data_IF_297529993124
#
_entry.id   IF_297529993124
#
_cell.length_a   1.000
_cell.length_b   1.000
_cell.length_c   1.000
_cell.angle_alpha   90.00
_cell.angle_beta   90.00
_cell.angle_gamma   90.00
#
_symmetry.space_group_name_H-M   'P 1'
#
loop_
_entity.id
_entity.type
_entity.pdbx_description
1 polymer ?
#
# COMPACT_ATOMS: atom_id res chain seq x y z
N UNK A 1 -32.97 -19.84 9.21
CA UNK A 1 -32.08 -20.11 10.40
C UNK A 1 -30.55 -19.93 10.39
N UNK A 2 -29.93 -19.33 8.63
CA UNK A 2 -28.46 -18.88 8.52
C UNK A 2 -28.35 -18.03 9.08
N UNK A 3 -28.47 -17.30 9.86
CA UNK A 3 -28.60 -15.50 10.49
C UNK A 3 -27.50 -15.48 11.30
N UNK A 4 -27.10 -16.62 12.13
CA UNK A 4 -26.46 -17.07 13.30
C UNK A 4 -25.12 -17.72 12.77
N UNK A 5 -25.14 -18.16 11.28
CA UNK A 5 -23.82 -18.82 10.34
C UNK A 5 -23.13 -17.55 9.78
N UNK A 6 -23.99 -16.58 9.20
CA UNK A 6 -23.71 -15.55 8.28
C UNK A 6 -22.94 -14.32 9.30
N UNK A 7 -23.26 -13.86 10.48
CA UNK A 7 -22.56 -12.95 11.35
C UNK A 7 -21.49 -13.30 11.83
N UNK A 8 -20.80 -14.32 11.79
CA UNK A 8 -19.15 -14.36 12.18
C UNK A 8 -18.40 -14.21 10.98
N UNK A 9 -18.94 -14.60 9.50
CA UNK A 9 -18.51 -14.28 8.33
C UNK A 9 -18.32 -13.02 8.12
N UNK A 10 -19.73 -12.10 8.29
CA UNK A 10 -19.80 -10.50 8.48
C UNK A 10 -18.85 -10.15 9.35
N UNK A 11 -18.59 -10.27 10.46
CA UNK A 11 -17.18 -10.18 11.33
C UNK A 11 -16.33 -9.93 10.98
N UNK A 12 -15.90 -11.49 10.15
CA UNK A 12 -14.36 -11.91 9.38
C UNK A 12 -14.01 -10.92 8.36
N UNK A 13 -15.00 -10.86 7.73
CA UNK A 13 -15.10 -9.67 6.32
C UNK A 13 -14.54 -8.37 6.71
N UNK A 14 -15.72 -8.05 7.69
CA UNK A 14 -15.46 -6.53 8.47
C UNK A 14 -14.41 -6.42 9.34
N UNK A 15 -13.46 -7.31 10.40
CA UNK A 15 -12.15 -7.39 10.11
C UNK A 15 -10.80 -7.01 9.21
N UNK A 16 -11.11 -8.02 8.10
CA UNK A 16 -10.19 -8.22 7.10
C UNK A 16 -10.36 -6.46 6.32
N UNK A 17 -11.57 -6.10 6.16
CA UNK A 17 -11.61 -4.87 5.52
C UNK A 17 -10.86 -3.61 6.59
N UNK A 18 -11.20 -3.89 8.08
CA UNK A 18 -10.72 -3.15 8.65
C UNK A 18 -9.13 -2.64 8.98
N UNK A 19 -8.24 -3.80 8.68
CA UNK A 19 -7.02 -4.18 8.61
C UNK A 19 -6.57 -3.98 7.47
N UNK A 20 -7.35 -3.92 6.02
CA UNK A 20 -6.76 -3.00 4.97
C UNK A 20 -6.77 -1.51 5.04
N UNK A 21 -7.87 -0.72 5.61
CA UNK A 21 -7.96 0.00 5.93
C UNK A 21 -7.25 0.85 6.96
N UNK A 22 -6.47 0.18 7.98
CA UNK A 22 -5.52 1.02 8.91
C UNK A 22 -3.99 0.53 7.96
N UNK A 23 -3.77 -0.13 6.97
CA UNK A 23 -2.55 -0.20 6.20
C UNK A 23 -2.54 0.86 5.08
N UNK A 24 -3.96 1.15 4.35
CA UNK A 24 -3.53 2.28 3.35
C UNK A 24 -3.87 3.55 4.04
N UNK A 25 -4.36 3.61 5.28
CA UNK A 25 -4.76 4.86 5.96
C UNK A 25 -2.65 5.38 5.89
N UNK A 26 -1.97 4.28 6.36
CA UNK A 26 -0.57 4.55 6.78
C UNK A 26 -0.03 6.02 5.25
N UNK A 27 -0.16 4.86 4.53
CA UNK A 27 0.05 5.88 3.28
C UNK A 27 -0.60 6.82 3.22
N UNK A 28 -1.40 7.44 2.93
CA UNK A 28 -2.75 8.46 2.89
C UNK A 28 -2.08 9.22 4.24
N UNK A 29 -2.52 8.67 5.09
CA UNK A 29 -2.08 9.85 6.60
C UNK A 29 -0.60 10.43 6.36
N UNK A 30 0.66 10.11 6.04
CA UNK A 30 1.83 10.38 6.09
C UNK A 30 2.14 10.54 7.21
N UNK A 31 2.56 9.50 8.49
CA UNK A 31 2.74 9.74 9.63
C UNK A 31 4.45 9.99 9.48
N UNK A 32 4.68 10.50 11.08
CA UNK A 32 6.24 10.84 11.11
C UNK A 32 6.74 9.71 11.23
N UNK A 33 7.62 9.49 11.12
CA UNK A 33 8.57 8.30 11.79
C UNK A 33 9.95 8.95 12.68
N UNK A 34 10.68 7.75 13.19
CA UNK A 34 11.30 8.06 14.77
C UNK A 34 12.07 9.38 14.10
N UNK A 35 12.56 9.91 13.00
CA UNK A 35 13.20 10.92 12.91
C UNK A 35 12.39 12.26 12.87
N UNK A 36 11.40 12.21 12.72
CA UNK A 36 10.32 13.74 13.46
C UNK A 36 10.01 13.89 11.41
N UNK A 37 10.21 13.29 10.99
CA UNK A 37 9.78 13.29 9.72
C UNK A 37 9.01 12.68 9.31
N UNK A 38 8.08 13.23 7.93
CA UNK A 38 6.70 12.36 7.45
C UNK A 38 7.13 11.12 6.87
N UNK A 39 6.61 10.57 6.26
CA UNK A 39 6.81 9.00 5.61
C UNK A 39 7.29 9.76 4.24
N UNK A 40 7.12 10.51 3.73
CA UNK A 40 6.75 10.79 1.94
C UNK A 40 7.11 12.50 2.28
N UNK A 41 8.80 12.70 2.40
CA UNK A 41 8.95 13.70 2.55
C UNK A 41 10.25 14.43 0.90
N UNK A 42 11.07 15.64 1.33
CA UNK A 42 11.85 15.77 0.25
C UNK A 42 13.27 15.30 1.06
N UNK A 43 13.17 15.51 2.31
CA UNK A 43 14.25 15.13 3.15
C UNK A 43 14.28 13.52 2.80
N UNK A 44 13.82 12.73 2.73
CA UNK A 44 13.99 11.09 2.43
C UNK A 44 13.95 11.00 1.22
N UNK A 45 14.12 12.15 0.14
CA UNK A 45 13.94 11.93 -1.39
C UNK A 45 13.36 10.79 -1.91
N UNK A 46 12.08 10.71 -1.63
CA UNK A 46 11.10 9.07 -1.62
C UNK A 46 9.71 9.80 -2.24
N UNK A 47 10.17 11.79 -3.06
CA UNK A 47 8.61 12.37 -3.41
C UNK A 47 9.40 12.47 -4.99
N UNK A 48 8.57 11.97 -5.66
CA UNK A 48 8.21 12.69 -7.06
C UNK A 48 7.30 13.47 -7.61
N UNK A 49 7.48 14.74 -7.25
CA UNK A 49 6.56 15.67 -7.47
C UNK A 49 6.73 15.83 -9.18
N UNK A 50 5.23 15.59 -9.85
CA UNK A 50 4.79 15.91 -11.28
C UNK A 50 3.48 16.22 -11.36
N UNK A 51 3.78 17.97 -12.22
CA UNK A 51 2.32 18.31 -12.84
C UNK A 51 2.01 17.17 -14.24
N UNK A 52 1.50 16.30 -14.07
CA UNK A 52 0.75 15.30 -15.25
C UNK A 52 0.62 14.28 -14.86
N UNK A 53 -0.53 13.14 -16.16
CA UNK A 53 -0.50 11.76 -15.98
C UNK A 53 0.60 10.87 -15.89
N UNK A 54 0.38 9.97 -14.94
CA UNK A 54 1.13 8.68 -14.67
C UNK A 54 1.79 8.41 -16.06
N UNK A 55 3.38 8.37 -16.20
CA UNK A 55 3.69 8.09 -17.70
C UNK A 55 4.88 7.06 -17.24
N UNK A 56 5.70 6.35 -18.40
CA UNK A 56 6.83 6.00 -18.06
C UNK A 56 8.51 6.49 -17.67
N UNK A 57 8.56 8.12 -17.88
CA UNK A 57 8.99 9.03 -17.74
C UNK A 57 9.32 9.66 -16.22
N UNK A 58 8.05 9.74 -15.24
CA UNK A 58 7.19 9.26 -14.19
C UNK A 58 8.10 8.50 -12.93
N UNK A 59 7.92 7.31 -13.77
CA UNK A 59 8.36 5.78 -13.19
C UNK A 59 9.68 5.33 -13.07
N UNK A 60 10.10 5.98 -14.18
CA UNK A 60 11.83 5.97 -14.28
C UNK A 60 12.21 6.77 -13.00
N UNK A 61 11.95 8.13 -13.06
CA UNK A 61 11.91 9.11 -11.94
C UNK A 61 12.14 8.49 -10.53
N UNK A 62 11.07 7.83 -10.29
CA UNK A 62 10.72 7.05 -9.02
C UNK A 62 11.31 5.92 -8.94
N UNK A 63 12.09 4.81 -9.68
CA UNK A 63 12.98 4.30 -9.79
C UNK A 63 14.02 4.43 -9.23
N UNK A 64 14.66 5.57 -9.81
CA UNK A 64 15.77 6.05 -9.56
C UNK A 64 15.98 6.75 -8.33
N UNK A 65 14.84 7.37 -8.00
CA UNK A 65 15.09 7.70 -6.41
C UNK A 65 15.08 6.42 -5.83
N UNK A 66 14.45 5.44 -5.73
CA UNK A 66 14.59 4.06 -4.50
C UNK A 66 16.04 3.60 -5.00
N UNK A 67 16.56 3.92 -6.02
CA UNK A 67 17.64 2.71 -6.02
C UNK A 67 19.15 4.03 -5.55
N UNK A 68 18.74 4.84 -5.34
CA UNK A 68 19.92 6.06 -4.98
C UNK A 68 19.60 6.21 -3.22
N UNK A 69 18.36 5.52 -2.57
CA UNK A 69 18.45 5.65 -1.14
C UNK A 69 19.76 5.14 -0.74
N UNK A 70 20.20 5.37 0.49
CA UNK A 70 21.45 4.96 1.11
C UNK A 70 21.29 4.15 2.62
N UNK A 71 21.66 3.54 3.10
CA UNK A 71 21.97 2.79 4.67
C UNK A 71 21.99 3.98 5.30
N UNK A 72 21.12 3.72 6.88
CA UNK A 72 21.00 4.43 8.22
C UNK A 72 22.28 5.09 7.80
N UNK A 73 23.74 4.66 7.96
CA UNK A 73 24.82 5.33 7.86
C UNK A 73 25.43 6.72 6.53
N UNK A 74 24.47 7.27 5.73
CA UNK A 74 24.38 7.66 4.22
C UNK A 74 25.05 7.12 3.31
N UNK A 75 26.34 6.74 3.63
CA UNK A 75 27.45 6.14 3.23
C UNK A 75 27.28 5.10 2.11
N UNK A 76 26.57 4.13 2.09
CA UNK A 76 26.26 2.98 0.66
C UNK A 76 24.92 3.44 0.24
N UNK A 77 24.86 3.45 -1.50
CA UNK A 77 23.49 2.69 -1.76
C UNK A 77 22.88 1.54 -1.57
N UNK A 78 21.71 1.56 -1.64
CA UNK A 78 20.77 0.45 -1.15
C UNK A 78 20.54 -0.30 -2.32
N UNK A 79 20.54 0.21 -3.42
CA UNK A 79 19.68 -0.59 -4.91
C UNK A 79 18.45 -1.02 -5.03
N UNK A 80 17.94 -0.15 -4.04
CA UNK A 80 16.37 -0.91 -3.82
C UNK A 80 15.62 -0.64 -5.14
N UNK A 81 15.03 -1.80 -5.49
CA UNK A 81 14.23 -2.04 -6.58
C UNK A 81 12.74 -2.05 -6.44
N UNK A 82 12.13 -1.32 -7.33
CA UNK A 82 10.43 -1.15 -6.82
C UNK A 82 10.04 -2.59 -7.33
N UNK A 83 8.88 -3.20 -6.82
CA UNK A 83 8.60 -4.55 -7.01
C UNK A 83 6.80 -4.50 -7.37
N UNK A 84 6.40 -3.43 -6.55
CA UNK A 84 4.63 -3.78 -6.78
C UNK A 84 4.59 -1.79 -7.42
N UNK A 85 3.55 -1.30 -8.06
CA UNK A 85 2.88 -0.42 -8.19
C UNK A 85 1.81 -0.58 -7.64
N UNK A 86 0.89 0.94 -6.90
CA UNK A 86 0.51 0.82 -5.75
C UNK A 86 -0.53 1.66 -6.50
N UNK A 87 -2.00 1.62 -7.16
CA UNK A 87 -2.66 2.76 -7.69
C UNK A 87 -4.15 2.89 -6.63
N UNK A 88 -4.59 4.14 -7.10
CA UNK A 88 -5.96 4.45 -7.24
C UNK A 88 -6.98 3.46 -7.81
N UNK A 89 -8.06 3.63 -7.71
CA UNK A 89 -8.83 3.16 -9.02
C UNK A 89 -9.12 4.00 -9.82
N UNK A 90 -8.98 5.17 -9.82
CA UNK A 90 -9.07 5.92 -10.97
C UNK A 90 -8.08 5.67 -12.27
N UNK A 91 -6.64 5.52 -12.15
CA UNK A 91 -5.90 5.07 -12.55
C UNK A 91 -5.08 3.75 -13.21
N UNK A 92 -6.14 2.62 -12.55
CA UNK A 92 -6.27 1.42 -13.02
C UNK A 92 -6.04 1.17 -14.52
N UNK A 93 -6.88 1.62 -15.46
CA UNK A 93 -6.98 1.77 -16.59
C UNK A 93 -5.23 2.00 -17.48
N UNK A 94 -5.08 3.38 -16.89
CA UNK A 94 -3.53 3.69 -17.49
C UNK A 94 -2.46 3.07 -16.65
N UNK A 95 -2.70 2.32 -15.19
CA UNK A 95 -1.43 1.79 -15.11
C UNK A 95 -1.12 -0.04 -15.81
N UNK A 96 -2.52 -0.23 -15.89
CA UNK A 96 -2.74 -1.89 -16.39
C UNK A 96 -2.19 -1.46 -17.98
N UNK A 97 -2.49 -0.02 -18.90
CA UNK A 97 -2.01 0.05 -20.27
C UNK A 97 -0.53 0.30 -20.58
N UNK A 98 -0.13 0.69 -19.40
CA UNK A 98 1.72 0.98 -18.97
C UNK A 98 2.11 -0.32 -18.72
N UNK A 99 1.66 -1.34 -18.00
CA UNK A 99 2.32 -2.76 -17.53
C UNK A 99 1.85 -3.69 -18.53
N UNK A 100 1.09 -3.40 -19.35
CA UNK A 100 0.68 -4.85 -20.34
C UNK A 100 1.31 -4.15 -22.03
N UNK A 101 1.61 -3.03 -22.27
CA UNK A 101 2.42 -2.54 -23.28
C UNK A 101 3.84 -3.42 -23.83
N UNK A 102 4.00 -3.41 -24.80
CA UNK A 102 5.29 -3.91 -25.70
C UNK A 102 6.00 -2.45 -25.63
N UNK A 103 5.07 -1.42 -26.33
CA UNK A 103 5.64 -0.21 -26.63
C UNK A 103 4.73 1.01 -25.85
N UNK A 104 6.11 1.75 -25.75
CA UNK A 104 5.18 3.07 -25.01
C UNK A 104 4.21 3.69 -25.48
N UNK A 105 3.00 3.65 -24.87
CA UNK A 105 1.75 3.98 -25.26
C UNK A 105 1.21 5.20 -25.39
N UNK A 106 2.57 6.17 -24.43
CA UNK A 106 2.63 7.99 -24.60
C UNK A 106 3.57 8.61 -25.78
N UNK A 107 4.11 7.58 -26.79
CA UNK A 107 4.38 8.24 -27.81
C UNK A 107 3.70 7.36 -29.04
N UNK A 108 4.05 8.36 -30.10
CA UNK A 108 3.65 7.96 -31.48
C UNK A 108 4.33 7.04 -32.08
N UNK A 109 5.54 6.93 -31.86
CA UNK A 109 6.97 6.22 -32.25
C UNK A 109 6.75 4.67 -31.77
N UNK A 110 7.44 3.58 -32.16
CA UNK A 110 7.32 2.46 -31.63
C UNK A 110 8.71 2.60 -30.73
N UNK A 111 8.40 3.26 -29.80
CA UNK A 111 9.55 3.14 -28.52
C UNK A 111 9.55 2.03 -27.34
N UNK A 112 10.01 0.74 -27.53
CA UNK A 112 10.04 0.02 -26.35
C UNK A 112 9.67 0.33 -25.16
N UNK A 113 9.20 -0.23 -24.58
CA UNK A 113 8.18 -0.20 -23.26
C UNK A 113 9.35 -0.49 -22.33
N UNK A 114 9.81 -0.08 -21.05
CA UNK A 114 11.06 -0.62 -19.98
C UNK A 114 10.43 -1.99 -19.58
N UNK A 115 11.54 -2.79 -19.60
CA UNK A 115 11.19 -3.85 -18.97
C UNK A 115 10.74 -4.05 -17.59
N UNK A 116 11.45 -3.24 -16.99
CA UNK A 116 11.05 -2.85 -15.05
C UNK A 116 9.51 -3.01 -15.19
N UNK A 117 9.42 -1.79 -16.05
CA UNK A 117 7.43 -1.74 -15.77
C UNK A 117 6.73 -2.72 -16.26
N UNK A 118 6.72 -3.64 -16.94
CA UNK A 118 6.78 -4.91 -17.41
C UNK A 118 6.40 -5.52 -16.04
N UNK A 119 7.48 -5.47 -15.25
CA UNK A 119 7.76 -6.68 -14.19
C UNK A 119 7.08 -6.15 -13.16
N UNK A 120 6.72 -5.15 -12.57
CA UNK A 120 6.22 -4.34 -11.68
C UNK A 120 4.45 -5.42 -11.54
N UNK A 121 4.32 -5.61 -10.14
CA UNK A 121 2.71 -6.03 -9.87
C UNK A 121 2.10 -4.93 -9.59
N UNK A 122 0.73 -4.35 -10.03
CA UNK A 122 0.52 -3.60 -10.06
C UNK A 122 -1.09 -4.32 -9.14
N UNK A 123 -1.26 -3.20 -7.58
CA UNK A 123 -2.10 -3.33 -7.13
C UNK A 123 -2.81 -2.24 -6.45
N UNK A 124 -4.23 -2.37 -6.81
CA UNK A 124 -5.39 -1.49 -7.05
C UNK A 124 -5.82 -1.49 -5.82
N UNK A 125 -6.72 -0.20 -5.48
CA UNK A 125 -7.24 -0.21 -4.03
C UNK A 125 -8.10 1.19 -4.31
N UNK A 126 -9.76 1.44 -4.39
CA UNK A 126 -10.33 2.34 -4.30
C UNK A 126 -10.01 2.93 -2.78
N UNK A 127 -9.30 3.06 -2.07
CA UNK A 127 -9.15 3.33 -0.64
C UNK A 127 -8.29 4.68 -0.92
N UNK A 128 -7.25 4.37 -1.69
CA UNK A 128 -6.45 5.92 -2.26
C UNK A 128 -7.42 6.72 -3.08
N UNK A 129 -8.23 6.17 -4.06
CA UNK A 129 -9.22 7.54 -4.10
C UNK A 129 -9.84 8.60 -3.84
N UNK A 130 -9.95 8.06 -2.29
CA UNK A 130 -10.51 8.79 -1.13
C UNK A 130 -9.46 10.14 -0.58
N UNK A 131 -8.06 9.71 -1.06
CA UNK A 131 -7.50 10.51 -0.58
C UNK A 131 -6.98 11.80 -1.77
N UNK A 132 -6.62 10.68 -2.67
CA UNK A 132 -6.41 11.58 -4.56
C UNK A 132 -6.50 10.36 -5.48
N UNK A 133 -6.68 10.98 -6.73
CA UNK A 133 -7.14 10.04 -7.76
C UNK A 133 -6.14 9.88 -8.68
N UNK A 134 -4.85 10.76 -8.41
CA UNK A 134 -3.70 10.86 -9.20
C UNK A 134 -2.38 10.47 -8.51
N UNK A 135 -2.53 10.39 -6.98
CA UNK A 135 -1.62 9.57 -6.14
C UNK A 135 -1.32 8.43 -6.69
N UNK A 136 -0.21 7.78 -6.49
CA UNK A 136 0.89 6.73 -6.90
C UNK A 136 1.54 6.32 -5.98
N UNK A 137 1.92 5.10 -5.68
CA UNK A 137 2.83 4.15 -4.79
C UNK A 137 3.85 3.18 -5.84
N UNK A 138 4.97 3.43 -5.37
CA UNK A 138 6.28 2.53 -5.91
C UNK A 138 6.86 1.56 -4.73
N UNK A 139 6.33 0.77 -4.38
CA UNK A 139 7.05 0.00 -3.44
C UNK A 139 7.85 -0.84 -3.43
N UNK A 140 9.19 -1.57 -2.85
CA UNK A 140 10.11 -2.64 -3.00
C UNK A 140 9.20 -3.45 -2.39
N UNK A 141 9.94 -5.26 -2.51
CA UNK A 141 9.49 -6.35 -2.21
C UNK A 141 10.16 -6.54 -0.29
N UNK A 142 9.11 -6.86 0.34
CA UNK A 142 9.14 -7.46 1.85
C UNK A 142 10.68 -7.83 2.10
N UNK A 143 11.28 -8.60 1.33
CA UNK A 143 12.49 -9.29 1.04
C UNK A 143 14.13 -8.72 1.05
N UNK A 144 13.50 -7.25 0.16
CA UNK A 144 14.56 -6.57 0.20
C UNK A 144 15.07 -5.71 1.63
N UNK A 145 13.50 -4.98 1.42
CA UNK A 145 13.22 -3.45 3.03
C UNK A 145 11.86 -3.70 3.61
N UNK A 146 11.85 -3.41 4.95
CA UNK A 146 10.28 -3.86 5.54
C UNK A 146 9.58 -2.02 5.56
N UNK A 147 8.89 -2.02 4.80
CA UNK A 147 8.08 -1.05 4.94
C UNK A 147 7.38 -0.48 5.69
N UNK A 148 6.00 -1.39 5.60
CA UNK A 148 5.01 -1.69 6.69
C UNK A 148 4.61 -2.54 7.46
N UNK A 149 4.78 -2.34 8.20
CA UNK A 149 4.53 -3.47 9.43
C UNK A 149 3.56 -3.53 9.97
N UNK A 150 3.47 -4.62 9.80
CA UNK A 150 1.17 -4.80 10.84
C UNK A 150 1.71 -5.90 11.72
N UNK A 151 1.30 -5.61 12.91
CA UNK A 151 1.26 -6.58 14.27
C UNK A 151 -0.20 -6.49 14.87
N UNK A 152 -0.43 -7.94 15.25
CA UNK A 152 -1.06 -8.70 16.11
C UNK A 152 -0.89 -8.42 17.59
N UNK A 153 -1.97 -8.42 18.56
CA UNK A 153 -1.22 -8.52 19.42
C UNK A 153 -1.58 -10.07 20.20
N UNK A 154 -0.77 -10.53 21.17
CA UNK A 154 0.04 -11.91 21.24
C UNK A 154 0.10 -13.13 20.13
N UNK A 155 0.27 -12.22 18.75
CA UNK A 155 0.27 -13.10 17.42
C UNK A 155 -1.13 -13.64 16.84
N UNK A 156 -1.94 -13.36 17.46
CA UNK A 156 -3.77 -13.65 16.88
C UNK A 156 -4.14 -12.88 15.85
N UNK A 157 -3.39 -12.90 14.78
CA UNK A 157 -4.27 -12.75 13.32
C UNK A 157 -5.44 -13.02 12.78
N UNK A 158 -6.89 -13.35 13.87
CA UNK A 158 -7.61 -13.57 13.53
C UNK A 158 -8.56 -12.82 14.78
N UNK A 159 -9.70 -12.39 13.90
CA UNK A 159 -11.18 -12.14 15.17
C UNK A 159 -11.43 -13.02 16.15
N UNK A 160 -11.55 -12.61 16.80
CA UNK A 160 -12.12 -13.58 18.24
C UNK A 160 -13.10 -12.91 18.31
N UNK A 161 -14.30 -14.79 18.44
CA UNK A 161 -16.07 -14.34 18.27
C UNK A 161 -15.99 -14.99 19.97
N UNK A 162 -17.19 -14.19 20.49
CA UNK A 162 -17.27 -14.60 21.71
C UNK A 162 -18.99 -14.57 21.45
N UNK A 163 -19.49 -15.82 22.32
CA UNK A 163 -21.19 -16.20 22.25
C UNK A 163 -21.38 -15.89 23.82
N UNK A 164 -22.93 -15.25 23.86
CA UNK A 164 -23.22 -15.26 24.81
C UNK A 164 -24.80 -15.25 25.16
N UNK A 165 -25.39 -16.76 25.43
CA UNK A 165 -26.92 -16.07 25.82
C UNK A 165 -27.21 -15.49 27.45
N UNK A 166 -28.74 -14.82 26.36
CA UNK A 166 -29.19 -13.79 27.40
C UNK A 166 -29.53 -14.40 28.48
N UNK A 167 -29.84 -13.60 29.40
CA UNK A 167 -30.94 -14.35 30.46
C UNK A 167 -31.80 -13.61 30.73
N UNK A 168 -32.10 -12.13 30.61
CA UNK A 168 -32.97 -11.16 30.31
C UNK A 168 -33.79 -11.13 29.12
N UNK A 169 -33.09 -11.60 27.93
CA UNK A 169 -34.10 -11.74 26.79
C UNK A 169 -33.62 -13.38 26.37
N UNK A 170 -34.46 -13.88 25.97
CA UNK A 170 -34.12 -15.01 24.62
C UNK A 170 -33.29 -14.31 23.82
N UNK A 171 -32.10 -14.76 23.32
CA UNK A 171 -31.38 -14.40 22.77
C UNK A 171 -30.03 -14.97 22.60
N UNK A 172 -29.27 -14.74 21.70
CA UNK A 172 -27.83 -15.07 22.01
C UNK A 172 -27.05 -13.58 21.29
N UNK A 173 -26.25 -13.15 22.27
CA UNK A 173 -25.28 -11.92 22.15
C UNK A 173 -23.79 -12.32 21.36
N UNK A 174 -23.13 -12.00 20.03
CA UNK A 174 -22.02 -12.16 19.31
C UNK A 174 -21.00 -11.18 19.83
N UNK A 175 -19.80 -11.10 20.14
CA UNK A 175 -19.08 -10.55 20.36
C UNK A 175 -17.66 -10.39 19.50
N UNK A 176 -17.72 -9.61 18.84
CA UNK A 176 -16.30 -9.70 17.54
C UNK A 176 -14.90 -9.11 18.17
N UNK A 177 -14.03 -9.24 18.83
CA UNK A 177 -13.23 -8.25 19.06
C UNK A 177 -11.53 -9.13 17.87
N UNK A 178 -10.91 -8.22 17.78
CA UNK A 178 -9.19 -7.97 17.02
C UNK A 178 -8.46 -7.07 17.52
N UNK A 179 -7.24 -6.96 17.71
CA UNK A 179 -5.96 -6.27 18.05
C UNK A 179 -4.90 -6.02 17.09
N UNK A 180 -4.81 -5.29 16.22
CA UNK A 180 -4.22 -5.09 14.84
C UNK A 180 -3.64 -3.40 14.99
N UNK A 181 -2.53 -3.59 14.61
CA UNK A 181 -2.19 -2.31 14.57
C UNK A 181 -0.81 -1.86 12.75
N UNK A 182 -1.42 -1.46 12.49
CA UNK A 182 -0.15 -0.66 11.36
C UNK A 182 0.70 0.32 11.38
N UNK A 183 1.87 -0.08 11.26
CA UNK A 183 2.96 1.21 11.24
C UNK A 183 3.53 1.03 9.92
N UNK A 184 4.60 2.55 9.78
CA UNK A 184 5.66 2.40 8.90
C UNK A 184 6.46 2.61 9.67
N UNK A 185 7.83 1.35 9.11
CA UNK A 185 9.21 1.05 9.68
C UNK A 185 10.38 2.13 9.08
N UNK A 186 9.99 1.38 7.72
CA UNK A 186 11.46 2.56 6.87
C UNK A 186 10.70 3.25 5.57
N UNK A 187 10.93 3.88 5.60
CA UNK A 187 10.61 4.94 3.99
C UNK A 187 11.32 4.73 2.33
N UNK A 188 12.49 3.44 3.01
CA UNK A 188 13.54 3.95 1.55
C UNK A 188 12.86 2.93 0.45
N UNK A 189 11.96 1.75 1.09
CA UNK A 189 11.42 1.12 0.34
C UNK A 189 10.01 1.79 -0.46
N UNK A 190 10.18 2.81 -0.21
CA UNK A 190 8.82 3.37 -0.48
C UNK A 190 9.15 4.69 -1.29
N UNK A 191 8.28 5.04 -2.38
CA UNK A 191 8.13 6.00 -3.16
C UNK A 191 6.61 6.71 -3.86
N UNK A 192 6.32 8.05 -3.43
CA UNK A 192 5.08 8.36 -4.00
C UNK A 192 5.40 9.41 -5.23
N UNK A 193 4.84 9.14 -5.92
CA UNK A 193 4.11 10.11 -7.19
C UNK A 193 2.87 11.03 -7.16
N UNK A 194 3.05 12.17 -6.84
CA UNK A 194 2.33 12.91 -6.97
C UNK A 194 1.88 13.92 -8.09
#
# INVERSE_FOLDING_TARGET
>A
LNAFTRLPQAFGQSASRKEADLVYQVLTSNPALSDGVTLFHTDHSNIVAVSGALSLTILGQARALMRKQKGPAGLQPLNVVPRFLIVPAALETVAEQLIASLVDPTKSNDTPNLEFIRNLTLVVDSRLDEDSETKCYLAASPGQIDTITRAYLMGEGRPHIETQQGWEVDGTALKCRMDFAAVPVDFRGLVQVD
#
